data_IF_094133226266
#
_entry.id   IF_094133226266
#
_cell.length_a   1.000
_cell.length_b   1.000
_cell.length_c   1.000
_cell.angle_alpha   90.00
_cell.angle_beta   90.00
_cell.angle_gamma   90.00
#
_symmetry.space_group_name_H-M   'P 1'
#
loop_
_entity.id
_entity.type
_entity.pdbx_description
1 polymer ?
#
# COMPACT_ATOMS: atom_id res chain seq x y z
N UNK A 1 15.87 -6.86 61.94
CA UNK A 1 15.11 -5.77 62.06
C UNK A 1 15.87 -4.48 61.08
N UNK A 2 15.04 -3.85 60.55
CA UNK A 2 13.69 -3.88 59.57
C UNK A 2 14.36 -2.88 58.51
N UNK A 3 13.48 -3.10 57.64
CA UNK A 3 13.43 -2.55 56.01
C UNK A 3 13.27 -1.35 56.22
N UNK A 4 13.28 -0.06 55.08
CA UNK A 4 12.71 0.56 54.44
C UNK A 4 13.56 0.81 53.40
N UNK A 5 13.63 0.99 52.26
CA UNK A 5 12.84 1.49 50.59
C UNK A 5 12.78 2.61 50.58
N UNK A 6 13.52 2.55 49.27
CA UNK A 6 13.72 3.47 48.22
C UNK A 6 12.67 3.49 47.24
N UNK A 7 12.24 4.96 46.41
CA UNK A 7 11.08 4.14 45.67
C UNK A 7 11.64 3.98 44.09
N UNK A 8 10.60 3.63 43.28
CA UNK A 8 10.44 2.87 42.03
C UNK A 8 11.11 3.70 41.16
N UNK A 9 12.26 2.75 40.32
CA UNK A 9 12.81 3.58 39.06
C UNK A 9 11.39 2.79 38.29
N UNK A 10 10.43 3.67 37.51
CA UNK A 10 10.25 3.58 36.30
C UNK A 10 10.03 2.54 35.70
N UNK A 11 9.16 1.46 36.29
CA UNK A 11 8.73 0.30 35.27
C UNK A 11 7.73 0.77 33.97
N UNK A 12 8.56 1.10 33.15
CA UNK A 12 7.84 0.87 31.67
C UNK A 12 7.05 -0.43 31.48
N UNK A 13 6.19 -0.62 31.74
CA UNK A 13 5.11 -1.82 31.99
C UNK A 13 5.34 -2.50 30.94
N UNK A 14 6.04 -3.88 31.06
CA UNK A 14 6.00 -4.71 29.78
C UNK A 14 4.88 -4.89 29.17
N UNK A 15 4.44 -3.87 28.00
CA UNK A 15 3.18 -4.72 27.60
C UNK A 15 3.70 -5.89 26.76
N UNK A 16 2.73 -6.81 27.14
CA UNK A 16 2.92 -8.64 27.06
C UNK A 16 2.84 -9.11 25.31
N UNK A 17 3.84 -9.23 25.30
CA UNK A 17 4.43 -9.81 24.19
C UNK A 17 3.19 -10.53 23.07
N UNK A 18 2.37 -9.83 22.09
CA UNK A 18 1.20 -10.20 21.68
C UNK A 18 1.62 -10.62 20.32
N UNK A 19 0.63 -11.13 19.22
CA UNK A 19 0.96 -11.09 17.70
C UNK A 19 0.55 -9.46 16.86
N UNK A 20 -0.41 -9.22 17.94
CA UNK A 20 -0.36 -7.62 17.29
C UNK A 20 0.27 -6.15 17.74
N UNK A 21 0.99 -6.30 18.47
CA UNK A 21 1.76 -5.65 19.35
C UNK A 21 3.38 -5.65 18.05
N UNK A 22 3.50 -7.44 17.55
CA UNK A 22 4.72 -7.67 17.09
C UNK A 22 4.69 -6.79 15.55
N UNK A 23 3.16 -7.10 14.67
CA UNK A 23 2.74 -6.46 13.83
C UNK A 23 2.75 -5.15 13.51
N UNK A 24 2.37 -4.64 14.51
CA UNK A 24 2.44 -2.48 14.68
C UNK A 24 4.16 -2.00 14.71
N UNK A 25 4.93 -3.00 15.60
CA UNK A 25 6.13 -2.60 15.52
C UNK A 25 7.33 -3.00 14.13
N UNK A 26 6.77 -4.10 13.39
CA UNK A 26 7.00 -4.40 12.04
C UNK A 26 6.93 -3.20 11.41
N UNK A 27 5.40 -3.06 11.50
CA UNK A 27 5.05 -1.98 10.30
C UNK A 27 5.35 -0.71 10.92
N UNK A 28 5.83 -0.31 11.89
CA UNK A 28 6.88 1.30 12.11
C UNK A 28 8.24 0.77 11.70
N UNK A 29 8.80 -0.42 11.36
CA UNK A 29 10.35 -0.35 11.32
C UNK A 29 10.21 -0.12 9.09
N UNK A 30 8.92 -0.93 9.18
CA UNK A 30 8.82 -0.91 7.55
C UNK A 30 8.83 0.46 6.98
N UNK A 31 8.02 1.23 7.70
CA UNK A 31 7.65 2.54 6.89
C UNK A 31 8.63 3.84 7.38
N UNK A 32 9.52 3.01 8.03
CA UNK A 32 11.09 4.24 8.72
C UNK A 32 12.19 3.53 7.09
N UNK A 33 12.20 2.36 7.65
CA UNK A 33 13.33 1.52 7.43
C UNK A 33 13.01 0.43 6.00
N UNK A 34 11.70 1.00 5.24
CA UNK A 34 11.63 -0.09 4.33
C UNK A 34 11.59 -1.59 4.65
N UNK A 35 11.13 -2.30 3.41
CA UNK A 35 10.70 -4.11 4.18
C UNK A 35 12.08 -4.25 3.88
N UNK A 36 13.40 -3.80 3.50
CA UNK A 36 14.46 -4.58 3.33
C UNK A 36 15.41 -4.02 4.78
N UNK A 37 15.01 -3.39 5.12
CA UNK A 37 15.18 -3.04 6.24
C UNK A 37 14.52 -3.74 7.80
N UNK A 38 13.52 -4.42 7.45
CA UNK A 38 13.17 -5.52 8.56
C UNK A 38 13.47 -6.96 8.63
N UNK A 39 14.15 -7.04 9.63
CA UNK A 39 14.32 -8.60 10.49
C UNK A 39 13.93 -8.61 11.28
N UNK A 40 13.84 -10.30 11.44
CA UNK A 40 13.19 -11.13 12.93
C UNK A 40 14.51 -10.49 14.15
N UNK A 41 15.80 -9.99 13.87
CA UNK A 41 16.89 -9.82 14.88
C UNK A 41 16.70 -8.00 15.38
N UNK A 42 15.93 -7.08 14.14
CA UNK A 42 15.89 -5.66 14.49
C UNK A 42 14.79 -5.86 15.11
N UNK A 43 13.59 -6.20 14.70
CA UNK A 43 12.34 -6.13 15.40
C UNK A 43 12.48 -6.85 16.81
N UNK A 44 13.26 -7.89 16.95
CA UNK A 44 13.21 -8.21 18.29
C UNK A 44 14.05 -7.61 19.79
N UNK A 45 14.93 -6.60 18.98
CA UNK A 45 15.55 -5.81 19.68
C UNK A 45 14.55 -4.24 20.15
N UNK A 46 13.91 -3.76 18.62
CA UNK A 46 13.01 -3.09 18.96
C UNK A 46 11.57 -3.48 20.38
N UNK A 47 11.69 -4.25 20.57
CA UNK A 47 10.34 -4.92 20.94
C UNK A 47 11.22 -5.11 22.24
N UNK A 48 12.65 -5.00 22.95
CA UNK A 48 13.39 -5.69 23.49
C UNK A 48 13.02 -6.88 24.83
N UNK A 49 13.12 -7.53 23.73
CA UNK A 49 13.12 -9.36 23.92
C UNK A 49 14.14 -10.21 22.56
N UNK A 50 13.91 -11.19 23.25
CA UNK A 50 14.70 -12.15 22.58
C UNK A 50 14.20 -12.37 21.03
N UNK A 51 14.60 -12.99 20.19
CA UNK A 51 14.26 -13.08 18.92
C UNK A 51 13.66 -14.56 18.93
N UNK A 52 14.08 -15.28 20.11
CA UNK A 52 13.29 -16.80 19.79
C UNK A 52 11.86 -16.48 20.53
N UNK A 53 11.36 -15.21 21.19
CA UNK A 53 10.43 -14.82 21.57
C UNK A 53 9.17 -14.75 20.51
N UNK A 54 9.71 -14.13 19.54
CA UNK A 54 8.91 -13.92 18.72
C UNK A 54 8.05 -15.08 17.59
N UNK A 55 9.20 -16.23 17.56
CA UNK A 55 8.85 -17.11 16.85
C UNK A 55 8.08 -17.89 17.49
N UNK A 56 6.82 -17.56 18.84
CA UNK A 56 5.82 -18.12 19.37
C UNK A 56 4.85 -17.75 18.79
N UNK A 57 4.90 -16.07 18.28
CA UNK A 57 3.89 -15.74 17.70
C UNK A 57 3.98 -15.18 16.30
N UNK A 58 4.91 -15.68 15.53
CA UNK A 58 5.01 -15.64 14.21
C UNK A 58 6.08 -16.60 13.72
N UNK A 59 5.77 -17.21 12.81
CA UNK A 59 6.38 -18.14 11.55
C UNK A 59 7.03 -17.51 10.77
N UNK A 60 8.05 -16.25 11.09
CA UNK A 60 9.27 -15.79 10.21
C UNK A 60 8.66 -14.46 9.72
N UNK A 61 9.88 -14.36 9.13
CA UNK A 61 9.87 -12.56 8.21
C UNK A 61 8.21 -13.21 7.25
N UNK A 62 7.78 -13.92 6.04
CA UNK A 62 6.38 -13.96 5.50
C UNK A 62 5.80 -13.74 6.26
N UNK A 63 4.60 -14.66 7.32
CA UNK A 63 3.69 -14.74 8.08
C UNK A 63 4.02 -13.04 8.80
N UNK A 64 5.15 -12.51 9.40
CA UNK A 64 4.92 -10.97 9.65
C UNK A 64 4.29 -10.09 8.45
N UNK A 65 5.10 -10.42 7.32
CA UNK A 65 4.60 -9.24 5.80
C UNK A 65 3.08 -9.84 5.98
N UNK A 66 2.43 -10.64 5.92
CA UNK A 66 1.40 -10.92 5.91
C UNK A 66 0.06 -10.43 7.10
N UNK A 67 1.07 -10.13 8.27
CA UNK A 67 0.04 -9.95 9.45
C UNK A 67 -0.05 -8.49 9.04
N UNK A 68 1.19 -7.53 8.60
CA UNK A 68 1.15 -6.52 8.32
C UNK A 68 -0.05 -6.26 7.15
N UNK A 69 0.05 -6.63 5.93
CA UNK A 69 -0.65 -6.87 4.94
C UNK A 69 -2.15 -6.57 5.66
N UNK A 70 -2.58 -7.73 6.42
CA UNK A 70 -3.94 -8.10 7.22
C UNK A 70 -4.13 -6.64 8.05
N UNK A 71 -2.88 -6.40 8.77
CA UNK A 71 -3.72 -5.30 9.47
C UNK A 71 -3.95 -3.77 8.58
N UNK A 72 -3.38 -3.67 7.64
CA UNK A 72 -3.35 -2.79 6.65
C UNK A 72 -4.95 -2.37 5.86
N UNK A 73 -5.16 -3.84 5.86
CA UNK A 73 -6.32 -4.21 5.20
C UNK A 73 -7.82 -4.39 5.76
N UNK A 74 -7.44 -4.57 7.07
CA UNK A 74 -9.11 -4.43 8.38
C UNK A 74 -9.03 -2.95 8.10
N UNK A 75 -8.97 -2.34 8.30
CA UNK A 75 -9.47 -0.57 7.85
C UNK A 75 -10.17 -0.68 6.48
N UNK A 76 -9.73 -1.58 5.57
CA UNK A 76 -10.72 -1.26 4.26
C UNK A 76 -11.46 -1.94 4.15
N UNK A 77 -11.42 -3.27 4.43
CA UNK A 77 -12.43 -4.17 5.19
C UNK A 77 -13.65 -3.62 5.85
N UNK A 78 -13.61 -2.93 6.83
CA UNK A 78 -14.40 -2.36 7.75
C UNK A 78 -15.28 -1.19 6.74
N UNK A 79 -14.63 -0.18 5.90
CA UNK A 79 -15.01 0.28 5.30
C UNK A 79 -15.51 0.41 4.46
N UNK A 80 -15.55 -1.15 3.64
CA UNK A 80 -16.21 -1.55 2.10
C UNK A 80 -17.32 -1.95 2.99
N UNK A 81 -17.36 -2.93 4.05
CA UNK A 81 -18.69 -3.27 4.61
C UNK A 81 -19.71 -2.24 5.22
N UNK A 82 -19.18 -1.21 5.31
CA UNK A 82 -19.81 0.38 5.72
C UNK A 82 -21.10 0.57 4.35
N UNK A 83 -19.93 0.67 3.26
CA UNK A 83 -20.39 1.30 2.32
C UNK A 83 -21.56 0.10 1.21
N UNK A 84 -21.38 -1.30 1.98
CA UNK A 84 -22.59 -2.23 1.64
C UNK A 84 -23.87 -1.66 1.39
N UNK A 85 -24.30 -1.93 0.31
CA UNK A 85 -25.70 -1.14 -0.14
C UNK A 85 -25.81 0.53 -0.76
N UNK A 86 -24.31 1.07 -0.65
CA UNK A 86 -24.19 2.24 -1.32
C UNK A 86 -24.68 2.12 -3.08
N UNK A 87 -24.62 3.60 -3.84
CA UNK A 87 -24.64 3.65 -4.59
C UNK A 87 -22.96 3.05 -5.14
N UNK A 88 -23.11 2.89 -6.63
CA UNK A 88 -21.97 2.12 -7.20
C UNK A 88 -20.68 2.73 -7.50
N UNK A 89 -21.13 4.41 -7.81
CA UNK A 89 -20.08 5.37 -7.70
C UNK A 89 -19.35 5.44 -5.83
N UNK A 90 -21.15 6.13 -5.38
CA UNK A 90 -19.77 6.32 -3.75
C UNK A 90 -18.97 4.64 -3.15
N UNK A 91 -19.54 4.10 -3.52
CA UNK A 91 -18.82 2.85 -3.22
C UNK A 91 -17.11 2.94 -3.20
N UNK A 92 -17.00 2.78 -5.14
CA UNK A 92 -15.64 2.64 -5.53
C UNK A 92 -15.20 4.34 -5.32
N UNK A 93 -15.87 5.24 -5.00
CA UNK A 93 -14.73 6.30 -4.30
C UNK A 93 -14.37 6.05 -2.67
N UNK A 94 -15.54 5.02 -2.26
CA UNK A 94 -14.83 4.99 -0.82
C UNK A 94 -13.74 4.40 -0.94
N UNK A 95 -13.87 3.00 -1.51
CA UNK A 95 -12.73 2.25 -1.90
C UNK A 95 -11.26 3.16 -2.37
N UNK A 96 -11.40 3.56 -3.55
CA UNK A 96 -10.33 4.47 -3.53
C UNK A 96 -9.71 4.77 -2.94
N UNK A 97 -10.44 6.18 -1.58
CA UNK A 97 -9.95 6.58 -0.70
C UNK A 97 -9.00 5.89 0.17
N UNK A 98 -10.14 4.85 0.73
CA UNK A 98 -9.57 3.93 1.81
C UNK A 98 -7.93 3.21 1.12
N UNK A 99 -7.98 2.75 -0.28
CA UNK A 99 -6.53 2.36 -0.70
C UNK A 99 -5.58 3.84 -0.55
N UNK A 100 -5.89 4.63 -1.23
CA UNK A 100 -4.98 5.58 -1.25
C UNK A 100 -4.79 6.24 0.12
N UNK A 101 -5.63 6.06 1.18
CA UNK A 101 -5.27 6.54 2.68
C UNK A 101 -3.99 5.40 3.02
N UNK A 102 -4.22 4.29 3.19
CA UNK A 102 -3.25 3.69 2.93
C UNK A 102 -2.23 3.51 2.36
N UNK A 103 -2.13 3.88 1.40
CA UNK A 103 -0.39 4.56 0.14
C UNK A 103 0.01 5.67 0.71
N UNK A 104 -0.84 6.78 1.61
CA UNK A 104 -0.17 8.09 1.71
C UNK A 104 0.37 7.76 3.24
N UNK A 105 -0.29 7.03 3.81
CA UNK A 105 0.35 6.86 4.95
C UNK A 105 1.44 6.03 5.59
N UNK A 106 1.75 5.15 4.60
CA UNK A 106 2.30 3.83 4.46
C UNK A 106 2.86 3.68 3.39
N UNK A 107 3.63 4.64 2.81
CA UNK A 107 3.91 4.64 1.48
C UNK A 107 4.96 3.66 1.11
N UNK A 108 5.82 2.87 2.01
CA UNK A 108 7.32 1.98 2.01
C UNK A 108 6.13 0.50 2.18
N UNK A 109 5.29 0.82 2.96
CA UNK A 109 4.70 -0.60 2.64
C UNK A 109 3.69 -0.83 2.20
N UNK A 110 2.57 0.27 1.13
CA UNK A 110 2.15 -0.08 0.08
C UNK A 110 2.63 -0.99 -0.57
N UNK A 111 3.75 -1.11 -1.43
CA UNK A 111 4.14 -2.34 -2.28
C UNK A 111 3.86 -3.52 -1.77
N UNK A 112 3.65 -3.93 -0.55
CA UNK A 112 3.48 -5.56 0.14
C UNK A 112 2.15 -5.16 -0.04
N UNK A 113 1.14 -4.33 -0.57
CA UNK A 113 0.22 -4.47 -0.38
C UNK A 113 -0.27 -4.69 -1.50
N UNK A 114 0.07 -4.19 -3.12
CA UNK A 114 -0.30 -4.02 -3.92
C UNK A 114 0.45 -5.41 -4.80
N UNK A 115 1.44 -5.71 -4.46
CA UNK A 115 2.14 -6.25 -5.30
C UNK A 115 2.67 -7.75 -4.80
N UNK A 116 2.03 -8.53 -3.27
CA UNK A 116 3.01 -10.09 -3.14
C UNK A 116 1.85 -10.92 -3.40
N UNK A 117 1.56 -11.76 -3.54
CA UNK A 117 1.16 -13.11 -4.21
C UNK A 117 -0.49 -13.61 -3.46
N UNK A 118 -1.51 -13.12 -4.18
CA UNK A 118 -3.08 -13.50 -3.51
C UNK A 118 -2.70 -14.78 -3.21
N UNK A 119 -3.43 -15.33 -1.96
CA UNK A 119 -3.97 -16.02 -1.65
C UNK A 119 -4.71 -17.14 -2.66
N UNK A 120 -5.30 -16.67 -3.25
CA UNK A 120 -6.09 -17.62 -4.96
C UNK A 120 -5.45 -17.31 -6.17
N UNK A 121 -4.66 -18.97 -6.46
CA UNK A 121 -3.99 -18.62 -7.68
C UNK A 121 -4.60 -18.20 -8.60
N UNK A 122 -5.70 -18.15 -8.79
CA UNK A 122 -6.59 -17.74 -9.85
C UNK A 122 -7.27 -16.34 -9.80
N UNK A 123 -6.91 -15.95 -8.80
CA UNK A 123 -7.29 -14.39 -8.82
C UNK A 123 -5.85 -13.46 -9.62
N UNK A 124 -6.31 -12.99 -10.54
CA UNK A 124 -4.76 -12.30 -10.89
C UNK A 124 -4.57 -11.21 -9.82
N UNK A 125 -3.18 -10.73 -9.52
CA UNK A 125 -2.52 -9.61 -8.63
C UNK A 125 -4.01 -7.87 -8.96
N UNK A 126 -4.49 -7.40 -8.60
CA UNK A 126 -3.82 -7.19 -6.72
C UNK A 126 -4.65 -7.52 -5.70
N UNK A 127 -5.95 -7.53 -5.87
CA UNK A 127 -6.79 -7.79 -4.69
C UNK A 127 -6.57 -8.94 -4.09
N UNK A 128 -6.40 -9.63 -2.61
CA UNK A 128 -6.03 -10.61 -2.34
C UNK A 128 -7.05 -11.36 -1.57
N UNK A 129 -8.31 -10.54 -1.20
CA UNK A 129 -9.02 -11.33 -0.72
C UNK A 129 -10.30 -11.52 -0.90
N UNK A 130 -10.67 -13.05 -1.20
CA UNK A 130 -12.12 -13.01 -1.85
C UNK A 130 -13.11 -12.43 -1.64
N UNK A 131 -13.26 -11.89 -0.29
CA UNK A 131 -14.13 -11.38 0.65
C UNK A 131 -14.35 -9.66 -0.25
N UNK A 132 -12.90 -9.12 -0.15
CA UNK A 132 -12.91 -8.17 -0.75
C UNK A 132 -13.20 -8.06 -1.99
N UNK A 133 -13.11 -8.98 -2.99
CA UNK A 133 -13.50 -8.85 -4.59
C UNK A 133 -14.39 -9.05 -4.84
N UNK A 134 -15.47 -10.50 -3.81
CA UNK A 134 -16.85 -10.50 -3.63
C UNK A 134 -17.61 -9.28 -3.99
N UNK A 135 -17.64 -8.67 -2.16
CA UNK A 135 -18.13 -7.65 -1.93
C UNK A 135 -18.44 -6.26 -3.02
N UNK A 136 -16.86 -6.43 -3.60
CA UNK A 136 -17.12 -5.55 -5.00
C UNK A 136 -17.93 -5.47 -6.01
N UNK A 137 -17.35 -6.99 -6.64
CA UNK A 137 -18.36 -7.43 -7.78
C UNK A 137 -20.32 -7.27 -7.36
N UNK A 138 -20.15 -8.00 -6.03
CA UNK A 138 -22.09 -7.74 -5.63
C UNK A 138 -22.19 -6.69 -5.43
N UNK A 139 -21.69 -5.28 -4.75
CA UNK A 139 -22.09 -3.65 -5.09
C UNK A 139 -22.42 -3.36 -6.57
N UNK A 140 -21.65 -3.83 -7.74
CA UNK A 140 -21.68 -3.74 -8.77
C UNK A 140 -22.93 -4.46 -9.20
N UNK A 141 -23.03 -5.57 -9.41
CA UNK A 141 -24.13 -6.26 -10.24
C UNK A 141 -25.26 -5.79 -8.84
N UNK A 142 -25.37 -5.91 -8.33
CA UNK A 142 -26.72 -5.00 -6.99
C UNK A 142 -27.04 -3.95 -7.34
N UNK A 143 -26.12 -2.91 -8.18
CA UNK A 143 -25.90 -1.60 -9.08
C UNK A 143 -26.71 -1.61 -10.69
N UNK A 144 -27.05 -2.55 -11.31
CA UNK A 144 -27.76 -2.64 -12.52
C UNK A 144 -26.56 -3.42 -13.39
N UNK A 145 -25.20 -3.78 -12.87
CA UNK A 145 -23.79 -4.18 -13.47
C UNK A 145 -23.90 -5.80 -14.57
N UNK A 146 -23.83 -6.05 -15.48
CA UNK A 146 -23.74 -7.90 -15.88
C UNK A 146 -22.39 -7.80 -15.66
N UNK A 147 -22.37 -9.23 -15.10
CA UNK A 147 -21.44 -10.14 -14.78
C UNK A 147 -20.48 -9.42 -16.10
N UNK A 148 -20.29 -9.45 -16.78
CA UNK A 148 -19.09 -8.88 -17.91
C UNK A 148 -18.33 -7.60 -17.27
N UNK A 149 -19.74 -6.48 -17.32
CA UNK A 149 -19.43 -4.98 -17.28
C UNK A 149 -18.98 -5.08 -15.53
N UNK A 150 -19.20 -5.64 -14.68
CA UNK A 150 -18.74 -5.77 -12.82
C UNK A 150 -17.27 -6.83 -13.40
N UNK A 151 -16.87 -7.46 -14.38
CA UNK A 151 -15.33 -7.55 -14.51
C UNK A 151 -14.38 -6.97 -14.76
N UNK A 152 -15.48 -6.14 -15.99
CA UNK A 152 -14.57 -5.16 -16.89
C UNK A 152 -13.87 -3.63 -16.01
N UNK A 153 -15.13 -3.80 -14.97
CA UNK A 153 -14.44 -2.16 -14.14
C UNK A 153 -13.81 -2.27 -12.75
N UNK A 154 -13.98 -3.99 -12.47
CA UNK A 154 -13.02 -4.54 -11.11
C UNK A 154 -11.79 -4.59 -12.04
N UNK A 155 -11.47 -4.89 -13.28
CA UNK A 155 -10.14 -4.40 -14.08
C UNK A 155 -9.85 -3.91 -13.92
N UNK A 156 -10.40 -2.42 -14.52
CA UNK A 156 -9.84 -1.04 -15.11
C UNK A 156 -10.07 -0.40 -13.80
N UNK A 157 -10.90 -0.41 -12.51
CA UNK A 157 -10.21 0.42 -11.48
C UNK A 157 -9.26 -0.43 -10.88
N UNK A 158 -8.82 -1.92 -10.72
CA UNK A 158 -7.67 -2.12 -9.54
C UNK A 158 -6.35 -2.28 -10.52
N UNK A 159 -6.47 -2.09 -11.94
CA UNK A 159 -5.07 -1.64 -12.29
C UNK A 159 -5.08 0.08 -12.35
N UNK A 160 -6.08 0.74 -12.33
CA UNK A 160 -5.73 2.33 -12.26
C UNK A 160 -5.34 2.76 -10.84
N UNK A 161 -6.18 2.20 -9.71
CA UNK A 161 -6.10 2.42 -8.85
C UNK A 161 -4.34 2.34 -8.00
N UNK A 162 -4.09 0.76 -8.81
CA UNK A 162 -2.75 0.38 -7.75
C UNK A 162 -1.36 0.42 -8.90
N UNK A 163 -1.74 1.34 -10.01
CA UNK A 163 -0.81 1.41 -11.11
C UNK A 163 -0.27 3.08 -10.56
N UNK A 164 -1.17 3.95 -10.29
CA UNK A 164 -1.03 5.06 -9.45
C UNK A 164 -0.66 5.16 -8.49
N UNK A 165 -1.21 4.35 -7.36
CA UNK A 165 -0.84 4.71 -6.08
C UNK A 165 0.32 4.11 -6.18
N UNK A 166 1.14 3.04 -6.50
CA UNK A 166 2.37 2.67 -6.76
C UNK A 166 3.32 3.57 -7.20
N UNK A 167 3.19 4.57 -8.15
CA UNK A 167 3.78 5.14 -8.51
C UNK A 167 4.01 6.27 -7.35
N UNK A 168 3.15 6.82 -6.72
CA UNK A 168 3.30 7.94 -5.69
C UNK A 168 3.68 7.22 -4.62
N UNK A 169 3.51 5.92 -4.14
CA UNK A 169 4.37 5.53 -2.87
C UNK A 169 6.24 5.67 -3.09
N UNK A 170 6.23 5.28 -4.70
CA UNK A 170 7.85 5.50 -5.02
C UNK A 170 8.36 7.05 -5.12
N UNK A 171 7.31 8.11 -5.42
CA UNK A 171 7.98 9.34 -5.22
C UNK A 171 8.12 9.66 -3.93
N UNK A 172 7.34 9.13 -2.61
CA UNK A 172 7.15 9.25 -1.49
C UNK A 172 8.31 8.21 -0.59
N UNK A 173 9.32 7.48 -1.51
CA UNK A 173 10.16 6.89 -1.02
C UNK A 173 10.16 5.50 -0.75
N UNK A 174 8.97 4.91 -1.47
CA UNK A 174 9.01 3.15 -1.44
C UNK A 174 10.05 2.66 -2.46
N UNK A 175 9.93 1.52 -2.60
CA UNK A 175 11.57 0.64 -3.81
C UNK A 175 10.43 0.15 -4.36
N UNK A 176 10.66 0.50 -5.59
CA UNK A 176 10.09 -0.05 -6.81
C UNK A 176 9.56 -1.08 -7.31
N UNK A 177 10.75 -2.01 -6.32
CA UNK A 177 10.88 -3.48 -7.20
C UNK A 177 11.79 -4.18 -5.73
N UNK A 178 12.24 -5.60 -5.99
CA UNK A 178 13.74 -5.58 -5.30
C UNK A 178 14.28 -4.72 -5.93
N UNK A 179 15.23 -4.89 -4.75
CA UNK A 179 16.74 -4.32 -5.24
C UNK A 179 17.76 -4.42 -5.99
N UNK A 180 17.55 -4.43 -7.34
CA UNK A 180 18.65 -3.97 -8.24
C UNK A 180 19.26 -3.25 -7.36
N UNK A 181 20.39 -4.13 -6.74
CA UNK A 181 21.66 -3.83 -6.65
C UNK A 181 21.89 -2.69 -8.53
N UNK A 182 22.19 -2.11 -8.79
CA UNK A 182 23.03 -1.90 -9.94
C UNK A 182 23.40 -2.59 -10.48
N UNK A 183 23.37 -3.58 -11.53
CA UNK A 183 24.26 -4.31 -12.15
C UNK A 183 25.32 -3.46 -13.29
N UNK A 184 26.17 -3.33 -12.38
CA UNK A 184 27.79 -2.60 -12.89
C UNK A 184 28.22 -4.06 -13.09
N UNK A 185 27.35 -4.19 -14.72
CA UNK A 185 27.85 -5.51 -15.27
C UNK A 185 28.76 -4.95 -16.74
N UNK A 186 29.04 -3.86 -16.87
CA UNK A 186 29.81 -3.11 -17.54
C UNK A 186 29.72 -1.81 -17.87
N UNK A 187 30.25 -0.95 -17.45
CA UNK A 187 30.55 0.52 -18.10
C UNK A 187 29.28 0.88 -19.01
N UNK A 188 27.52 1.16 -18.78
CA UNK A 188 26.80 1.42 -19.16
C UNK A 188 27.00 3.23 -19.13
N UNK A 189 26.55 3.82 -19.69
CA UNK A 189 26.10 5.20 -19.60
C UNK A 189 25.20 5.31 -19.30
N UNK A 190 24.57 4.79 -18.08
CA UNK A 190 23.15 5.18 -17.66
C UNK A 190 23.03 6.23 -17.80
N UNK A 191 22.14 7.27 -18.44
CA UNK A 191 21.54 8.39 -18.67
C UNK A 191 20.96 8.84 -17.46
N UNK A 192 21.77 9.22 -16.26
CA UNK A 192 21.22 9.95 -15.18
C UNK A 192 21.71 11.22 -15.98
N UNK A 193 21.93 11.63 -17.16
CA UNK A 193 22.44 12.97 -18.16
C UNK A 193 21.25 13.57 -18.33
N UNK A 194 20.02 13.39 -18.17
CA UNK A 194 18.87 14.34 -19.06
C UNK A 194 18.49 15.95 -17.64
N UNK A 195 18.68 15.53 -16.79
CA UNK A 195 19.14 16.93 -15.51
C UNK A 195 20.11 17.62 -15.77
N UNK A 196 21.02 17.49 -16.84
CA UNK A 196 21.59 18.27 -17.35
C UNK A 196 21.70 18.17 -18.88
N UNK A 197 21.22 17.81 -19.46
CA UNK A 197 21.11 18.27 -21.01
C UNK A 197 19.96 19.51 -21.19
N UNK A 198 20.65 20.69 -22.10
CA UNK A 198 20.21 21.41 -22.35
C UNK A 198 18.93 21.52 -23.12
N UNK A 199 18.10 22.01 -22.34
CA UNK A 199 16.62 21.92 -23.42
C UNK A 199 16.18 22.51 -24.07
N UNK A 200 17.34 23.37 -25.23
CA UNK A 200 17.69 23.81 -26.25
C UNK A 200 16.84 22.84 -27.58
N UNK A 201 16.78 21.25 -27.04
CA UNK A 201 16.60 20.44 -28.32
C UNK A 201 15.53 20.31 -27.58
N UNK A 202 14.50 20.64 -26.91
CA UNK A 202 13.00 20.00 -25.75
C UNK A 202 11.99 21.05 -26.01
N UNK A 203 11.94 22.67 -26.50
CA UNK A 203 11.41 23.83 -26.45
C UNK A 203 10.07 23.31 -25.79
N UNK A 204 9.16 22.04 -25.89
CA UNK A 204 8.20 22.34 -25.20
C UNK A 204 7.80 21.71 -23.67
N UNK A 205 9.07 21.18 -23.60
CA UNK A 205 9.67 20.52 -22.11
C UNK A 205 10.36 21.85 -21.47
N UNK A 206 11.24 22.59 -22.22
CA UNK A 206 11.36 23.63 -22.08
C UNK A 206 10.67 25.00 -21.41
N UNK A 207 9.94 24.84 -22.25
CA UNK A 207 8.52 26.12 -22.02
C UNK A 207 7.58 26.02 -20.76
N UNK A 208 7.23 24.34 -20.96
CA UNK A 208 5.91 24.06 -19.58
C UNK A 208 6.63 23.26 -18.42
N UNK A 209 7.93 23.31 -18.71
CA UNK A 209 8.98 22.54 -17.23
C UNK A 209 8.21 23.11 -15.97
N UNK A 210 7.81 24.71 -15.81
CA UNK A 210 7.36 24.97 -14.69
C UNK A 210 6.46 24.01 -14.30
N UNK A 211 4.99 23.84 -15.20
CA UNK A 211 3.99 23.31 -14.85
C UNK A 211 3.86 21.81 -14.72
N UNK A 212 4.97 21.39 -15.55
CA UNK A 212 5.06 19.84 -15.47
C UNK A 212 6.51 19.13 -14.30
N UNK A 213 6.94 20.60 -13.12
CA UNK A 213 7.39 20.28 -12.11
C UNK A 213 6.81 19.98 -11.03
N UNK A 214 5.42 20.72 -10.92
CA UNK A 214 4.08 20.66 -9.99
C UNK A 214 3.97 19.25 -9.69
N UNK A 215 3.86 19.20 -8.14
CA UNK A 215 3.39 18.15 -7.55
C UNK A 215 1.88 17.91 -7.40
N UNK A 216 1.05 17.76 -7.93
CA UNK A 216 -0.28 17.89 -8.89
C UNK A 216 -0.97 16.67 -7.81
N UNK A 217 0.02 15.34 -7.42
CA UNK A 217 -0.71 14.45 -7.09
C UNK A 217 -1.67 14.06 -6.43
N UNK A 218 -2.49 14.65 -5.47
CA UNK A 218 -3.62 14.65 -4.84
C UNK A 218 -4.90 15.10 -5.99
N UNK A 219 -4.58 15.87 -6.57
CA UNK A 219 -5.81 16.64 -7.53
C UNK A 219 -5.72 16.00 -8.90
N UNK A 220 -4.67 15.00 -9.39
CA UNK A 220 -4.79 14.42 -10.57
C UNK A 220 -5.19 12.95 -9.72
N UNK A 221 -4.92 12.27 -8.80
CA UNK A 221 -6.10 10.91 -8.31
C UNK A 221 -7.34 11.52 -8.63
N UNK A 222 -8.21 12.36 -8.23
CA UNK A 222 -9.35 12.54 -7.93
C UNK A 222 -9.92 13.08 -9.66
N UNK A 223 -9.26 14.01 -10.56
CA UNK A 223 -9.59 13.22 -11.61
C UNK A 223 -8.97 12.21 -12.61
N UNK A 224 -8.50 11.26 -12.38
CA UNK A 224 -8.45 10.26 -12.70
C UNK A 224 -9.62 9.36 -12.99
N UNK A 225 -9.72 9.40 -11.12
CA UNK A 225 -10.76 8.79 -10.61
C UNK A 225 -12.80 8.47 -10.99
N UNK A 226 -12.59 9.99 -11.14
CA UNK A 226 -14.00 10.72 -11.98
C UNK A 226 -14.01 10.72 -13.42
N UNK A 227 -12.53 10.56 -13.92
CA UNK A 227 -12.89 9.74 -15.26
C UNK A 227 -13.27 8.64 -16.00
N UNK A 228 -12.39 7.64 -14.53
CA UNK A 228 -12.92 6.19 -14.75
C UNK A 228 -14.21 5.95 -14.41
N UNK A 229 -14.58 6.70 -13.46
CA UNK A 229 -16.32 6.69 -12.66
C UNK A 229 -16.77 7.23 -14.36
N UNK A 230 -16.86 7.92 -14.89
CA UNK A 230 -17.84 8.65 -15.66
C UNK A 230 -17.15 7.57 -17.31
N UNK A 231 -16.24 6.85 -17.73
CA UNK A 231 -16.21 6.00 -18.55
C UNK A 231 -17.53 4.82 -17.63
N UNK A 232 -17.17 3.85 -17.27
CA UNK A 232 -17.89 3.30 -15.95
C UNK A 232 -19.41 3.28 -16.09
N UNK A 233 -19.90 4.65 -15.95
CA UNK A 233 -21.50 5.12 -16.06
C UNK A 233 -21.67 5.05 -17.42
N UNK A 234 -21.33 5.55 -18.47
CA UNK A 234 -21.50 5.83 -19.85
C UNK A 234 -22.01 4.16 -20.19
N UNK A 235 -20.74 3.32 -19.53
CA UNK A 235 -21.05 1.60 -20.17
C UNK A 235 -22.04 1.14 -19.27
N UNK A 236 -22.47 1.32 -18.34
CA UNK A 236 -23.60 0.86 -17.59
C UNK A 236 -25.19 1.47 -18.08
N UNK A 237 -24.82 3.02 -19.06
CA UNK A 237 -26.20 3.20 -19.35
C UNK A 237 -26.73 2.70 -21.09
N UNK A 238 -25.41 2.05 -21.19
CA UNK A 238 -25.69 1.22 -22.80
C UNK A 238 -26.48 0.32 -22.78
#
# INVERSE_FOLDING_TARGET
MNNSNKPNGIAAASAKLSRDLIVDTALGQVDRLGVQGLSMRSLAQELGVEAMSLYRYVHGKEDLLEGIVASLMSDLTSQLDEAEGDHWQAFLQTVAHAVRRIATEHPKAFPLVATRHPAAPWLRPPLRSVKVVNTFLSALIENGFTDAQAVDAYRAFSSFLLGQLLLQSVVKGAEAGPAEEPLDEGGAAIPEGDGNVSLDVAPEVQRLRVLLSEDRSDEEFEVSLEALLDRLDRELSQ
#
